data_IF_218113930794
#
_entry.id   IF_218113930794
#
_cell.length_a   1.000
_cell.length_b   1.000
_cell.length_c   1.000
_cell.angle_alpha   90.00
_cell.angle_beta   90.00
_cell.angle_gamma   90.00
#
_symmetry.space_group_name_H-M   'P 1'
#
loop_
_entity.id
_entity.type
_entity.pdbx_description
1 polymer ?
#
# COMPACT_ATOMS: atom_id res chain seq x y z
N UNK A 1 -19.24 50.28 -47.82
CA UNK A 1 -19.32 48.84 -48.29
C UNK A 1 -17.84 48.15 -47.84
N UNK A 2 -17.40 48.66 -47.20
CA UNK A 2 -17.91 47.53 -45.81
C UNK A 2 -17.74 45.75 -46.18
N UNK A 3 -16.55 45.34 -46.28
CA UNK A 3 -16.31 43.88 -45.80
C UNK A 3 -15.64 43.75 -45.03
N UNK A 4 -15.20 43.74 -43.97
CA UNK A 4 -14.02 43.34 -42.64
C UNK A 4 -14.03 42.09 -42.69
N UNK A 5 -13.07 41.37 -42.85
CA UNK A 5 -12.85 40.10 -42.62
C UNK A 5 -12.18 39.94 -41.54
N UNK A 6 -12.64 39.86 -40.18
CA UNK A 6 -12.19 39.68 -39.12
C UNK A 6 -11.99 38.50 -39.29
N UNK A 7 -10.85 38.10 -39.14
CA UNK A 7 -9.89 36.54 -38.77
C UNK A 7 -9.50 36.46 -37.48
N UNK A 8 -10.70 35.83 -36.84
CA UNK A 8 -10.75 35.39 -35.10
C UNK A 8 -10.21 34.31 -34.87
N UNK A 9 -8.47 34.58 -34.32
CA UNK A 9 -7.81 33.30 -34.02
C UNK A 9 -8.18 33.23 -33.17
N UNK A 10 -7.86 31.87 -32.86
CA UNK A 10 -9.17 31.10 -31.70
C UNK A 10 -8.14 30.90 -31.16
N UNK A 11 -8.01 31.49 -29.40
CA UNK A 11 -7.49 31.80 -28.26
C UNK A 11 -7.30 29.99 -27.83
N UNK A 12 -6.53 28.82 -28.11
CA UNK A 12 -6.54 27.70 -27.49
C UNK A 12 -6.06 27.85 -25.83
N UNK A 13 -7.29 27.70 -25.01
CA UNK A 13 -6.93 28.30 -23.46
C UNK A 13 -6.28 26.73 -23.53
N UNK A 14 -5.45 27.46 -22.51
CA UNK A 14 -4.51 26.07 -21.83
C UNK A 14 -5.07 25.55 -20.40
N UNK A 15 -6.20 24.27 -20.95
CA UNK A 15 -6.96 23.74 -19.68
C UNK A 15 -6.02 22.88 -19.19
N UNK A 16 -7.02 22.91 -17.69
CA UNK A 16 -5.99 21.80 -16.83
C UNK A 16 -4.64 21.54 -16.31
N UNK A 17 -4.42 22.88 -14.84
CA UNK A 17 -3.94 22.35 -13.94
C UNK A 17 -5.10 21.64 -13.23
N UNK A 18 -5.25 20.42 -13.11
CA UNK A 18 -5.55 18.84 -12.50
C UNK A 18 -4.92 19.25 -11.55
N UNK A 19 -5.72 19.63 -10.45
CA UNK A 19 -5.45 19.89 -8.98
C UNK A 19 -5.32 18.27 -8.42
N UNK A 20 -4.08 17.84 -8.61
CA UNK A 20 -3.84 16.50 -8.06
C UNK A 20 -3.18 16.47 -6.68
N UNK A 21 -4.95 16.85 -5.48
CA UNK A 21 -4.23 16.82 -4.04
C UNK A 21 -3.46 15.78 -3.82
N UNK A 22 -2.05 15.70 -3.38
CA UNK A 22 -1.42 14.60 -3.04
C UNK A 22 -2.54 13.60 -2.15
N UNK A 23 -2.69 12.47 -2.41
CA UNK A 23 -3.33 11.40 -1.94
C UNK A 23 -3.13 11.63 -0.42
N UNK A 24 -3.97 11.25 0.51
CA UNK A 24 -3.19 11.32 1.84
C UNK A 24 -2.53 10.29 2.41
N UNK A 25 -1.63 10.24 3.28
CA UNK A 25 -1.19 8.89 3.89
C UNK A 25 -2.10 7.52 4.00
N UNK A 26 -3.42 7.87 4.37
CA UNK A 26 -4.25 6.70 4.27
C UNK A 26 -4.32 5.78 2.98
N UNK A 27 -4.71 6.52 2.30
CA UNK A 27 -4.98 6.19 0.74
C UNK A 27 -3.71 5.83 0.79
N UNK A 28 -1.95 6.44 0.53
CA UNK A 28 -0.66 5.54 0.05
C UNK A 28 -0.61 4.69 0.98
N UNK A 29 -0.84 4.39 2.01
CA UNK A 29 -0.67 3.21 2.75
C UNK A 29 -1.60 2.39 2.85
N UNK A 30 -2.60 2.45 2.71
CA UNK A 30 -3.59 1.48 1.96
C UNK A 30 -3.63 0.77 1.14
N UNK A 31 -3.05 1.21 -0.20
CA UNK A 31 -2.48 0.97 -1.45
C UNK A 31 -1.04 0.30 -1.40
N UNK A 32 -0.83 0.31 -0.44
CA UNK A 32 1.13 -0.23 -0.59
C UNK A 32 0.71 -1.73 0.43
N UNK A 33 -0.25 -1.62 1.30
CA UNK A 33 -0.29 -2.68 2.33
C UNK A 33 -1.20 -4.27 1.36
N UNK A 34 -2.20 -3.70 0.76
CA UNK A 34 -2.76 -3.98 -0.24
C UNK A 34 -1.87 -4.87 -1.52
N UNK A 35 -0.80 -4.14 -1.82
CA UNK A 35 0.21 -4.71 -2.99
C UNK A 35 0.79 -5.98 -2.60
N UNK A 36 0.64 -5.59 -0.99
CA UNK A 36 1.76 -6.56 -0.01
C UNK A 36 1.21 -8.05 0.02
N UNK A 37 -0.17 -7.69 0.17
CA UNK A 37 -0.61 -8.73 0.92
C UNK A 37 -0.60 -9.47 -0.74
N UNK A 38 -1.12 -8.89 -1.85
CA UNK A 38 -1.66 -9.42 -3.11
C UNK A 38 0.21 -10.39 -3.44
N UNK A 39 1.08 -10.03 -2.98
CA UNK A 39 2.08 -10.76 -3.75
C UNK A 39 2.33 -11.70 -2.74
N UNK A 40 1.96 -11.73 -1.25
CA UNK A 40 2.45 -12.63 -0.31
C UNK A 40 0.95 -13.81 -0.49
N UNK A 41 -0.08 -13.04 -1.29
CA UNK A 41 -1.43 -14.49 -1.47
C UNK A 41 -0.64 -15.34 -3.27
N UNK A 42 0.69 -14.58 -3.86
CA UNK A 42 1.30 -15.55 -4.73
C UNK A 42 2.54 -16.09 -4.56
N UNK A 43 2.82 -15.61 -3.48
CA UNK A 43 3.90 -16.27 -2.82
C UNK A 43 5.58 -15.79 -3.39
N UNK A 44 5.12 -14.64 -3.90
CA UNK A 44 6.17 -13.28 -4.29
C UNK A 44 6.73 -12.71 -3.10
N UNK A 45 7.52 -13.31 -2.22
CA UNK A 45 8.15 -12.82 -0.93
C UNK A 45 8.84 -11.82 -1.31
N UNK A 46 9.65 -12.31 -2.48
CA UNK A 46 10.75 -11.03 -3.05
C UNK A 46 10.09 -9.50 -2.53
N UNK A 47 9.21 -9.68 -3.96
CA UNK A 47 8.13 -7.87 -3.58
C UNK A 47 7.52 -8.08 -2.08
N UNK A 48 7.02 -8.98 -1.57
CA UNK A 48 6.11 -8.85 -0.11
C UNK A 48 7.47 -7.47 0.76
N UNK A 49 8.17 -8.38 0.27
CA UNK A 49 10.20 -8.10 1.08
C UNK A 49 10.31 -6.62 0.79
N UNK A 50 9.91 -5.92 0.17
CA UNK A 50 10.38 -4.77 -0.41
C UNK A 50 9.49 -3.86 0.56
N UNK A 51 8.30 -3.93 0.79
CA UNK A 51 7.52 -3.37 1.65
C UNK A 51 8.22 -3.18 3.48
N UNK A 52 9.15 -3.80 3.83
CA UNK A 52 9.97 -4.12 5.10
C UNK A 52 10.51 -2.73 5.03
N UNK A 53 10.80 -2.09 6.04
CA UNK A 53 11.61 -1.08 6.18
C UNK A 53 13.16 -1.36 5.82
N UNK A 54 13.81 -0.69 5.48
CA UNK A 54 15.39 0.02 4.68
C UNK A 54 16.23 -1.21 6.10
N UNK A 55 15.92 -0.70 6.98
CA UNK A 55 16.57 -1.14 8.54
C UNK A 55 16.19 -2.54 8.52
N UNK A 56 15.38 -2.99 8.63
CA UNK A 56 15.01 -4.61 8.93
C UNK A 56 15.55 -5.64 7.40
N UNK A 57 15.44 -4.64 6.07
CA UNK A 57 16.20 -5.50 4.97
C UNK A 57 18.05 -5.19 5.56
N UNK A 58 18.40 -4.71 5.89
CA UNK A 58 19.58 -5.03 6.16
C UNK A 58 20.21 -6.52 7.51
N UNK A 59 19.02 -6.99 7.81
CA UNK A 59 19.23 -7.86 8.87
C UNK A 59 18.57 -8.96 8.60
N UNK A 60 17.49 -8.88 7.79
CA UNK A 60 17.01 -10.18 7.89
C UNK A 60 16.87 -10.34 6.52
N UNK A 61 17.08 -11.95 6.27
CA UNK A 61 17.26 -12.09 4.74
C UNK A 61 15.94 -12.53 3.70
N UNK A 62 15.26 -12.16 3.15
CA UNK A 62 13.93 -12.56 2.06
C UNK A 62 13.88 -14.32 2.78
N UNK A 63 14.70 -15.24 2.77
CA UNK A 63 14.66 -16.43 3.39
C UNK A 63 13.94 -16.60 4.79
N UNK A 64 14.44 -15.55 5.73
CA UNK A 64 13.49 -15.80 6.70
C UNK A 64 12.29 -14.99 6.97
N UNK A 65 12.31 -13.68 6.06
CA UNK A 65 11.05 -13.00 5.42
C UNK A 65 9.76 -14.54 5.37
N UNK A 66 10.37 -15.04 4.17
CA UNK A 66 9.38 -15.93 3.56
C UNK A 66 8.48 -17.58 4.61
N UNK A 67 10.05 -17.45 5.34
CA UNK A 67 9.82 -18.20 6.61
C UNK A 67 8.28 -18.12 7.46
N UNK A 68 7.96 -16.92 7.52
CA UNK A 68 7.01 -16.35 8.83
C UNK A 68 6.00 -15.97 7.65
N UNK A 69 6.46 -16.18 6.64
CA UNK A 69 4.49 -15.84 5.69
C UNK A 69 4.61 -17.06 4.80
N UNK A 70 4.91 -18.28 4.87
CA UNK A 70 4.95 -19.79 4.22
C UNK A 70 3.22 -19.90 4.21
N UNK A 71 2.76 -19.70 4.41
CA UNK A 71 1.58 -19.94 4.37
C UNK A 71 0.44 -19.01 3.92
N UNK A 72 0.49 -18.19 3.59
CA UNK A 72 0.34 -17.01 2.64
C UNK A 72 -0.69 -17.11 1.34
N UNK A 73 0.31 -18.00 0.42
CA UNK A 73 -0.33 -18.36 -0.66
C UNK A 73 -0.98 -19.05 -0.44
N UNK A 74 -1.64 -19.48 0.28
CA UNK A 74 -2.99 -20.62 1.09
C UNK A 74 -4.07 -19.68 1.08
N UNK A 75 -4.02 -18.46 1.56
CA UNK A 75 -5.01 -17.48 1.92
C UNK A 75 -6.20 -17.36 0.58
N UNK A 76 -7.42 -17.59 0.89
CA UNK A 76 -8.46 -17.37 -0.02
C UNK A 76 -8.64 -16.01 -0.47
N UNK A 77 -8.59 -15.16 0.71
CA UNK A 77 -8.52 -13.86 0.57
C UNK A 77 -7.37 -12.76 1.36
N UNK A 78 -7.01 -11.70 1.02
CA UNK A 78 -6.07 -10.97 2.10
C UNK A 78 -6.57 -9.47 0.91
N UNK A 79 -7.45 -8.25 2.55
CA UNK A 79 -7.97 -7.05 2.07
C UNK A 79 -7.93 -6.26 3.16
N UNK A 80 -7.22 -4.96 2.53
CA UNK A 80 -7.18 -3.65 3.88
C UNK A 80 -8.85 -3.51 4.47
N UNK A 81 -8.98 -3.49 5.25
CA UNK A 81 -10.35 -2.86 5.50
C UNK A 81 -10.44 -1.40 6.03
N UNK A 82 -9.19 -1.20 6.93
CA UNK A 82 -9.40 0.49 7.26
C UNK A 82 -7.67 0.18 7.68
N UNK A 83 -7.68 2.15 7.51
CA UNK A 83 -6.30 2.51 7.85
C UNK A 83 -5.95 3.71 8.77
N UNK A 84 -5.60 3.48 9.68
CA UNK A 84 -5.80 5.00 10.60
C UNK A 84 -4.28 5.70 10.85
N UNK A 85 -4.17 7.06 10.50
CA UNK A 85 -2.89 7.69 10.70
C UNK A 85 -2.85 8.64 11.61
N UNK A 86 -2.85 8.38 12.85
CA UNK A 86 -3.59 9.44 14.12
C UNK A 86 -1.96 10.19 14.65
N UNK A 87 -2.50 11.33 14.77
CA UNK A 87 -1.08 12.78 15.04
C UNK A 87 -1.48 13.87 14.68
N UNK A 88 -0.51 14.62 15.08
CA UNK A 88 -0.22 15.74 14.17
C UNK A 88 0.87 15.98 12.94
N UNK A 89 -0.05 16.88 11.72
CA UNK A 89 0.97 16.83 10.43
C UNK A 89 2.28 16.78 10.77
N UNK A 90 3.42 16.53 10.07
CA UNK A 90 3.07 15.34 9.14
C UNK A 90 2.62 14.06 10.03
N UNK A 91 2.08 13.44 9.35
CA UNK A 91 1.86 11.89 10.14
C UNK A 91 3.11 11.14 10.10
N UNK A 92 3.47 10.37 10.84
CA UNK A 92 4.92 9.69 10.76
C UNK A 92 4.54 8.05 10.73
N UNK A 93 3.36 7.43 11.41
CA UNK A 93 2.73 6.21 11.46
C UNK A 93 1.47 5.78 11.39
N UNK A 94 1.22 4.78 10.37
CA UNK A 94 -0.61 4.54 10.29
C UNK A 94 -0.32 3.16 10.63
N UNK A 95 -1.69 2.87 10.90
CA UNK A 95 -1.57 1.45 11.10
C UNK A 95 -2.86 1.00 10.50
N UNK A 96 -2.51 -0.45 9.97
CA UNK A 96 -3.49 -1.33 8.69
C UNK A 96 -4.09 -2.40 9.56
N UNK A 97 -5.64 -2.17 9.28
CA UNK A 97 -6.13 -3.60 9.55
C UNK A 97 -6.67 -4.47 8.60
N UNK A 98 -6.07 -5.22 7.90
CA UNK A 98 -6.71 -6.56 6.89
C UNK A 98 -7.00 -7.16 7.07
N UNK A 99 -8.40 -8.24 6.59
CA UNK A 99 -8.76 -9.54 6.83
C UNK A 99 -8.23 -10.18 5.81
N UNK A 100 -8.12 -11.61 6.63
CA UNK A 100 -7.16 -12.40 6.10
C UNK A 100 -8.80 -13.85 6.20
N UNK A 101 -8.96 -14.39 5.02
CA UNK A 101 -9.70 -15.48 4.63
C UNK A 101 -8.91 -16.96 4.49
N UNK A 102 -9.14 -17.64 5.19
CA UNK A 102 -8.27 -19.19 4.99
C UNK A 102 -9.06 -20.19 5.08
N UNK A 103 -8.78 -21.24 4.89
CA UNK A 103 -9.43 -22.83 5.16
C UNK A 103 -8.81 -23.62 5.65
N UNK A 104 -9.02 -23.70 7.25
CA UNK A 104 -8.14 -24.66 7.96
C UNK A 104 -8.53 -26.53 7.47
N UNK A 105 -7.66 -27.66 7.21
CA UNK A 105 -7.80 -28.86 6.69
C UNK A 105 -9.07 -29.37 7.23
N UNK A 106 -9.75 -29.73 6.42
CA UNK A 106 -11.63 -30.42 6.98
C UNK A 106 -12.73 -29.12 7.68
N UNK A 107 -11.87 -28.27 7.73
CA UNK A 107 -12.94 -26.81 8.52
C UNK A 107 -13.73 -25.99 7.33
N UNK A 108 -14.82 -25.32 8.27
CA UNK A 108 -15.26 -24.70 6.72
C UNK A 108 -13.89 -22.89 6.72
N UNK A 109 -14.30 -22.36 5.58
CA UNK A 109 -13.55 -21.02 5.78
C UNK A 109 -13.02 -20.42 6.99
N UNK A 110 -12.57 -19.50 7.98
CA UNK A 110 -12.47 -18.38 8.62
C UNK A 110 -12.06 -17.14 8.14
N UNK A 111 -11.90 -16.16 8.84
CA UNK A 111 -11.68 -15.06 8.72
C UNK A 111 -11.04 -14.54 10.36
N UNK A 112 -9.57 -13.71 9.80
CA UNK A 112 -8.87 -13.67 11.14
C UNK A 112 -8.17 -11.77 10.70
N UNK A 113 -8.26 -10.87 11.71
CA UNK A 113 -7.91 -9.84 11.62
C UNK A 113 -6.05 -9.62 11.36
N UNK A 114 -5.84 -9.20 10.56
CA UNK A 114 -3.64 -9.15 10.40
C UNK A 114 -3.64 -7.44 10.83
N UNK A 115 -2.89 -6.92 12.14
CA UNK A 115 -2.83 -6.02 11.89
C UNK A 115 -1.50 -5.54 11.75
N UNK A 116 -1.36 -4.23 10.93
CA UNK A 116 -0.01 -3.80 10.81
C UNK A 116 0.44 -2.13 10.88
N UNK A 117 1.89 -2.37 11.61
CA UNK A 117 2.15 -0.68 11.75
C UNK A 117 3.00 -0.12 10.57
N UNK A 118 2.78 0.89 9.91
CA UNK A 118 3.57 1.41 9.05
C UNK A 118 4.09 2.86 9.21
N UNK A 119 5.58 2.82 8.84
CA UNK A 119 6.52 4.20 9.46
C UNK A 119 6.56 4.67 7.83
N UNK A 120 6.62 6.41 7.95
CA UNK A 120 7.05 7.26 7.31
C UNK A 120 8.61 7.31 7.96
N UNK A 121 9.74 6.67 6.41
CA UNK A 121 11.12 6.97 6.44
C UNK A 121 11.42 7.54 5.31
N UNK A 122 12.36 8.67 5.39
CA UNK A 122 12.65 8.96 4.38
C UNK A 122 12.44 9.09 3.03
N UNK A 123 10.91 9.47 3.37
CA UNK A 123 9.62 10.22 2.69
C UNK A 123 8.86 9.01 1.84
N UNK A 124 9.34 7.41 2.23
CA UNK A 124 8.60 6.70 1.74
C UNK A 124 7.89 5.67 3.03
N UNK A 125 6.85 5.42 2.47
CA UNK A 125 6.10 4.39 3.60
C UNK A 125 6.61 2.59 3.58
N UNK A 126 6.79 2.50 4.69
CA UNK A 126 7.15 0.64 5.19
C UNK A 126 6.73 -0.06 6.21
N UNK A 127 6.46 -1.04 6.12
CA UNK A 127 6.36 -2.13 7.31
C UNK A 127 6.94 -2.35 8.36
N UNK A 128 6.56 -1.79 9.21
CA UNK A 128 7.38 -2.35 10.51
C UNK A 128 7.30 -3.43 11.03
N UNK A 129 8.61 -4.33 11.44
CA UNK A 129 8.90 -5.39 11.48
C UNK A 129 9.98 -5.92 12.86
N UNK A 130 9.58 -6.25 13.76
CA UNK A 130 10.54 -6.41 14.67
C UNK A 130 11.74 -7.57 14.20
N UNK A 131 12.95 -7.25 14.70
CA UNK A 131 14.33 -7.92 13.92
C UNK A 131 14.13 -9.27 15.20
N UNK A 132 13.99 -10.74 14.94
CA UNK A 132 14.62 -11.80 15.69
C UNK A 132 13.54 -12.41 16.07
N UNK A 133 12.74 -11.89 15.58
CA UNK A 133 10.68 -12.97 15.63
C UNK A 133 11.01 -13.83 14.35
#
# INVERSE_FOLDING_TARGET
MQKLLVSTILAVVLSACASLDPMSPEEIVAARAQQRFDALMVDDYEDAYQFASPAYRTTESVSRYSSRWGGAGMWLSATVQSVSCPGVQPVKRCKVSGEIVYRPPRHKALSTALIEDWLLIDGNWYLYQEIGE
#
